data_IF_793954919666
#
_entry.id   IF_793954919666
#
_cell.length_a   1.000
_cell.length_b   1.000
_cell.length_c   1.000
_cell.angle_alpha   90.00
_cell.angle_beta   90.00
_cell.angle_gamma   90.00
#
_symmetry.space_group_name_H-M   'P 1'
#
loop_
_entity.id
_entity.type
_entity.pdbx_description
1 polymer ?
#
# COMPACT_ATOMS: atom_id res chain seq x y z
N UNK A 1 13.43 31.11 -11.51
CA UNK A 1 14.84 31.11 -12.40
C UNK A 1 15.66 30.19 -11.63
N UNK A 2 16.41 29.17 -12.29
CA UNK A 2 17.00 27.88 -11.28
C UNK A 2 18.68 27.91 -11.53
N UNK A 3 19.17 27.98 -10.64
CA UNK A 3 20.72 27.72 -10.51
C UNK A 3 21.22 26.79 -10.86
N UNK A 4 22.17 27.51 -11.70
CA UNK A 4 22.99 26.24 -12.93
C UNK A 4 24.65 26.78 -12.56
N UNK A 5 24.87 25.31 -11.97
CA UNK A 5 26.30 24.98 -11.92
C UNK A 5 27.47 24.96 -12.84
N UNK A 6 27.94 26.12 -13.43
CA UNK A 6 28.61 25.29 -14.86
C UNK A 6 29.96 24.57 -14.52
N UNK A 7 30.51 24.40 -15.84
CA UNK A 7 31.69 23.42 -15.75
C UNK A 7 32.88 23.91 -15.13
N UNK A 8 33.27 24.65 -14.92
CA UNK A 8 34.05 25.63 -14.10
C UNK A 8 33.26 26.22 -12.63
N UNK A 9 32.24 25.18 -12.29
CA UNK A 9 32.22 25.85 -10.74
C UNK A 9 31.45 26.75 -10.58
N UNK A 10 31.17 27.76 -10.94
CA UNK A 10 30.11 29.10 -11.45
C UNK A 10 29.34 29.24 -11.35
N UNK A 11 28.29 29.65 -10.58
CA UNK A 11 26.78 29.75 -10.48
C UNK A 11 25.94 31.00 -11.27
N UNK A 12 25.17 30.28 -12.46
CA UNK A 12 24.78 31.34 -13.38
C UNK A 12 23.00 30.74 -13.11
N UNK A 13 22.78 32.21 -13.12
CA UNK A 13 21.19 32.06 -12.79
C UNK A 13 20.60 31.83 -14.24
N UNK A 14 19.85 30.81 -14.61
CA UNK A 14 19.01 30.49 -15.99
C UNK A 14 17.45 30.73 -15.23
N UNK A 15 17.40 30.56 -17.34
CA UNK A 15 15.44 30.71 -16.45
C UNK A 15 15.18 29.31 -16.80
N UNK A 16 15.69 28.74 -17.08
CA UNK A 16 15.44 26.86 -17.59
C UNK A 16 16.84 26.47 -17.08
N UNK A 17 16.63 24.91 -16.57
CA UNK A 17 17.79 23.88 -16.20
C UNK A 17 18.54 23.73 -17.44
N UNK A 18 20.15 24.08 -17.80
CA UNK A 18 20.80 23.91 -18.46
C UNK A 18 21.63 22.10 -18.92
N UNK A 19 20.84 21.23 -18.25
CA UNK A 19 20.17 20.00 -18.08
C UNK A 19 18.95 19.24 -18.76
N UNK A 20 18.73 18.80 -19.72
CA UNK A 20 17.61 17.95 -20.26
C UNK A 20 17.16 16.85 -19.10
N UNK A 21 16.10 17.44 -18.04
CA UNK A 21 16.07 16.35 -17.06
C UNK A 21 14.53 17.10 -16.33
N UNK A 22 14.30 15.90 -15.67
CA UNK A 22 13.58 15.94 -15.20
C UNK A 22 13.44 15.63 -13.20
N UNK A 23 12.91 16.37 -12.45
CA UNK A 23 13.97 16.08 -10.97
C UNK A 23 15.43 15.59 -11.43
N UNK A 24 15.99 14.56 -10.47
CA UNK A 24 17.14 13.91 -10.92
C UNK A 24 17.13 13.06 -12.10
N UNK A 25 16.52 12.83 -12.68
CA UNK A 25 16.29 11.83 -14.01
C UNK A 25 17.25 12.77 -15.24
N UNK A 26 18.02 11.87 -16.01
CA UNK A 26 18.94 13.10 -16.96
C UNK A 26 17.75 11.84 -18.46
N UNK A 27 17.83 12.81 -19.06
CA UNK A 27 17.14 12.71 -20.52
C UNK A 27 18.33 12.27 -21.46
N UNK A 28 18.66 11.52 -22.32
CA UNK A 28 19.32 11.52 -23.31
C UNK A 28 19.97 12.79 -23.89
N UNK A 29 21.00 13.14 -24.36
CA UNK A 29 21.42 14.25 -24.95
C UNK A 29 21.01 14.42 -26.11
N UNK A 30 20.20 13.36 -26.96
CA UNK A 30 19.81 13.80 -28.03
C UNK A 30 18.71 13.75 -28.37
N UNK A 31 17.77 14.00 -26.94
CA UNK A 31 16.19 14.28 -26.65
C UNK A 31 16.02 15.98 -27.44
N UNK A 32 15.08 15.29 -28.28
CA UNK A 32 14.42 16.79 -29.48
C UNK A 32 13.40 17.42 -28.96
N UNK A 33 12.85 17.87 -27.38
CA UNK A 33 11.82 18.38 -27.16
C UNK A 33 12.15 18.93 -25.69
N UNK A 34 13.41 19.31 -25.55
CA UNK A 34 13.60 20.43 -24.26
C UNK A 34 13.54 21.75 -25.02
N UNK A 35 13.23 22.74 -24.14
CA UNK A 35 13.42 24.11 -24.46
C UNK A 35 14.70 24.83 -24.25
N UNK A 36 15.17 25.79 -25.19
CA UNK A 36 17.02 25.55 -25.00
C UNK A 36 17.28 26.65 -23.54
N UNK A 37 18.58 26.53 -23.65
CA UNK A 37 18.84 27.11 -22.46
C UNK A 37 19.15 28.28 -22.48
N UNK A 38 18.87 29.13 -21.28
CA UNK A 38 18.82 30.86 -21.36
C UNK A 38 19.00 31.26 -20.04
N UNK A 39 20.21 31.63 -20.04
CA UNK A 39 20.72 32.04 -18.96
C UNK A 39 20.98 33.74 -18.70
N UNK A 40 20.28 34.17 -17.65
CA UNK A 40 20.43 35.86 -17.24
C UNK A 40 21.39 36.59 -17.74
N UNK A 41 22.83 36.51 -17.17
CA UNK A 41 23.92 36.85 -17.17
C UNK A 41 25.00 35.27 -18.04
N UNK A 42 25.85 36.31 -19.27
CA UNK A 42 26.82 35.26 -19.31
C UNK A 42 26.28 34.23 -20.12
N UNK A 43 27.13 33.20 -20.63
CA UNK A 43 26.86 32.02 -21.59
C UNK A 43 26.49 30.82 -20.60
N UNK A 44 25.35 29.76 -21.90
CA UNK A 44 24.76 29.04 -20.83
C UNK A 44 25.90 27.65 -21.13
N UNK A 45 27.04 27.97 -20.20
CA UNK A 45 28.12 26.73 -20.66
C UNK A 45 26.80 24.87 -20.01
N UNK A 46 26.72 24.61 -21.01
CA UNK A 46 26.55 23.16 -21.25
C UNK A 46 26.96 22.31 -22.68
N UNK A 47 26.96 20.85 -22.34
CA UNK A 47 27.45 20.07 -23.14
C UNK A 47 26.58 19.16 -23.98
N UNK A 48 25.49 19.86 -23.63
CA UNK A 48 24.11 19.61 -24.44
C UNK A 48 23.13 20.34 -25.61
N UNK A 49 23.55 19.35 -26.52
CA UNK A 49 22.96 19.84 -28.08
C UNK A 49 21.63 19.59 -28.24
N UNK A 50 21.00 19.55 -29.47
CA UNK A 50 19.32 19.65 -29.74
C UNK A 50 18.11 20.12 -29.20
N UNK A 51 18.80 21.29 -28.33
CA UNK A 51 17.64 22.03 -28.34
C UNK A 51 16.31 22.25 -29.05
N UNK A 52 15.18 22.33 -28.76
CA UNK A 52 13.94 22.62 -29.33
C UNK A 52 13.15 21.45 -29.88
N UNK A 53 12.54 21.43 -30.81
CA UNK A 53 12.03 20.07 -31.84
C UNK A 53 10.60 20.33 -30.63
N UNK A 54 9.15 19.16 -31.16
CA UNK A 54 8.19 18.78 -30.44
C UNK A 54 8.20 17.46 -30.32
N UNK A 55 7.14 16.73 -29.36
CA UNK A 55 6.88 15.90 -29.05
C UNK A 55 5.03 15.96 -29.22
N UNK A 56 4.79 15.15 -30.48
CA UNK A 56 3.50 14.94 -31.28
C UNK A 56 2.69 13.88 -30.48
N UNK A 57 1.57 13.80 -30.03
CA UNK A 57 0.84 12.28 -29.51
C UNK A 57 0.75 12.07 -28.08
N UNK A 58 1.19 12.90 -27.41
CA UNK A 58 1.63 12.72 -26.05
C UNK A 58 1.44 13.66 -25.25
N UNK A 59 0.46 12.94 -23.73
CA UNK A 59 -0.34 14.30 -23.19
C UNK A 59 0.88 14.29 -21.62
N UNK A 60 1.63 13.65 -21.39
CA UNK A 60 2.55 13.38 -20.52
C UNK A 60 4.18 12.57 -20.37
N UNK A 61 4.86 13.24 -20.64
CA UNK A 61 6.19 13.03 -20.37
C UNK A 61 6.71 12.20 -18.83
N UNK A 62 6.90 11.14 -19.12
CA UNK A 62 7.36 10.45 -17.92
C UNK A 62 8.63 9.97 -17.68
N UNK A 63 9.86 10.44 -17.57
CA UNK A 63 11.07 10.41 -17.05
C UNK A 63 11.07 8.99 -15.63
N UNK A 64 11.86 7.95 -15.76
CA UNK A 64 12.04 6.74 -15.16
C UNK A 64 13.84 6.48 -14.91
N UNK A 65 13.97 6.83 -13.87
CA UNK A 65 15.63 6.27 -13.17
C UNK A 65 16.22 5.45 -12.14
N UNK A 66 16.70 5.28 -12.37
CA UNK A 66 17.50 4.17 -10.69
C UNK A 66 18.75 5.13 -10.27
N UNK A 67 18.31 5.60 -9.13
CA UNK A 67 19.23 6.52 -8.62
C UNK A 67 19.01 5.99 -7.20
N UNK A 68 20.65 6.05 -6.51
CA UNK A 68 20.42 5.76 -5.16
C UNK A 68 20.58 7.46 -4.43
N UNK A 69 21.26 8.53 -5.15
CA UNK A 69 20.55 9.76 -4.59
C UNK A 69 18.99 10.03 -4.34
N UNK A 70 18.85 10.22 -2.94
CA UNK A 70 17.41 10.54 -2.10
C UNK A 70 16.78 9.06 -1.90
N UNK A 71 17.41 8.12 -2.17
CA UNK A 71 16.85 6.59 -1.51
C UNK A 71 17.32 6.90 -0.37
N UNK A 72 16.97 7.16 1.04
CA UNK A 72 16.84 6.22 2.30
C UNK A 72 16.61 4.88 2.22
N UNK A 73 16.97 4.00 3.40
CA UNK A 73 17.06 2.70 3.63
C UNK A 73 15.71 1.94 3.43
N UNK A 74 14.06 2.82 3.89
CA UNK A 74 13.13 2.23 3.70
C UNK A 74 12.40 3.12 2.55
N UNK A 75 12.91 3.72 1.75
CA UNK A 75 12.06 4.55 0.40
C UNK A 75 12.55 3.50 -0.69
N UNK A 76 11.26 3.50 -1.41
CA UNK A 76 11.28 2.09 -2.40
C UNK A 76 10.92 3.07 -3.30
N UNK A 77 10.21 3.96 -3.74
CA UNK A 77 10.38 5.09 -4.82
C UNK A 77 10.01 6.43 -4.12
N UNK A 78 10.10 7.39 -5.32
CA UNK A 78 10.01 8.45 -4.80
C UNK A 78 9.60 9.50 -6.88
N UNK A 79 8.81 10.10 -6.74
CA UNK A 79 8.29 10.94 -7.83
C UNK A 79 7.72 12.47 -7.41
N UNK A 80 7.65 13.38 -8.64
CA UNK A 80 6.91 14.12 -8.76
C UNK A 80 6.64 14.91 -10.00
N UNK A 81 5.81 15.69 -10.36
CA UNK A 81 6.21 16.72 -11.61
C UNK A 81 7.52 17.47 -11.96
N UNK A 82 7.77 17.64 -12.71
CA UNK A 82 8.99 18.66 -13.17
C UNK A 82 8.54 20.00 -14.66
N UNK A 83 7.30 19.55 -14.92
CA UNK A 83 6.98 20.58 -15.98
C UNK A 83 5.50 20.40 -15.72
N UNK A 84 5.37 21.98 -16.16
CA UNK A 84 4.00 22.21 -16.13
C UNK A 84 3.14 23.11 -17.47
N UNK A 85 2.09 22.54 -17.72
CA UNK A 85 1.68 23.21 -19.33
C UNK A 85 1.36 25.06 -18.27
N UNK A 86 1.77 25.99 -19.17
CA UNK A 86 1.49 27.26 -18.89
C UNK A 86 0.18 27.97 -19.21
N UNK A 87 -0.75 27.49 -19.82
CA UNK A 87 -2.22 27.51 -20.22
C UNK A 87 -3.08 27.20 -19.06
N UNK A 88 -3.33 25.87 -19.41
CA UNK A 88 -4.54 24.46 -18.78
C UNK A 88 -3.46 24.70 -17.19
N UNK A 89 -2.25 24.83 -16.96
CA UNK A 89 -1.52 24.89 -15.57
C UNK A 89 -1.26 23.22 -15.38
N UNK A 90 -1.55 21.94 -15.81
CA UNK A 90 -1.93 20.39 -15.97
C UNK A 90 -0.25 20.78 -15.62
N UNK A 91 -0.06 18.98 -14.83
CA UNK A 91 1.49 18.61 -14.78
C UNK A 91 1.67 17.65 -16.53
N UNK A 92 2.74 18.20 -17.23
CA UNK A 92 2.93 17.70 -19.08
C UNK A 92 4.40 16.52 -18.54
N UNK A 93 5.28 16.40 -17.68
CA UNK A 93 5.88 16.35 -17.30
C UNK A 93 6.77 15.77 -15.80
N UNK A 94 7.08 14.49 -15.28
CA UNK A 94 7.03 14.16 -14.10
C UNK A 94 8.45 12.87 -14.22
N UNK A 95 8.42 12.53 -12.93
CA UNK A 95 9.66 11.54 -13.49
C UNK A 95 9.20 10.72 -11.84
N UNK A 96 9.64 9.57 -11.99
CA UNK A 96 10.07 8.32 -10.67
C UNK A 96 10.97 7.58 -10.87
N UNK A 97 11.79 8.01 -9.46
CA UNK A 97 13.11 7.31 -9.10
C UNK A 97 12.84 6.15 -8.02
N UNK A 98 13.65 4.99 -8.90
CA UNK A 98 13.48 3.39 -8.03
C UNK A 98 14.62 3.51 -7.33
N UNK A 99 14.69 2.81 -6.36
CA UNK A 99 15.72 2.93 -5.28
C UNK A 99 16.52 1.77 -5.59
N UNK A 100 17.79 1.69 -6.11
CA UNK A 100 18.00 0.35 -6.57
C UNK A 100 18.50 -0.47 -5.53
N UNK A 101 18.56 -0.39 -4.21
CA UNK A 101 19.61 -1.35 -2.80
C UNK A 101 17.59 -2.16 -3.10
N UNK A 102 16.57 -0.87 -2.61
CA UNK A 102 15.52 -1.81 -2.44
C UNK A 102 15.17 -2.51 -3.16
N UNK A 103 15.09 -2.06 -5.05
CA UNK A 103 14.61 -3.27 -5.54
C UNK A 103 15.40 -4.32 -6.00
N UNK A 104 16.73 -4.18 -6.12
CA UNK A 104 17.55 -5.45 -6.00
C UNK A 104 17.04 -6.62 -5.20
N UNK A 105 16.61 -6.13 -3.97
CA UNK A 105 16.62 -7.04 -3.01
C UNK A 105 15.01 -7.23 -3.02
N UNK A 106 14.34 -7.02 -4.02
CA UNK A 106 12.77 -7.43 -4.27
C UNK A 106 12.98 -9.06 -4.32
N UNK A 107 11.46 -9.50 -3.76
CA UNK A 107 11.06 -10.91 -3.70
C UNK A 107 9.93 -10.99 -4.31
N UNK A 108 9.38 -11.80 -5.05
CA UNK A 108 9.20 -12.00 -6.29
C UNK A 108 7.76 -11.55 -5.59
N UNK A 109 6.75 -12.26 -4.33
CA UNK A 109 5.86 -11.83 -3.89
C UNK A 109 5.57 -10.44 -3.29
N UNK A 110 6.62 -9.59 -3.71
CA UNK A 110 6.08 -7.83 -3.19
C UNK A 110 5.86 -7.36 -4.57
N UNK A 111 6.04 -8.13 -5.86
CA UNK A 111 5.81 -7.56 -6.78
C UNK A 111 4.40 -6.47 -7.04
N UNK A 112 3.27 -6.69 -6.11
CA UNK A 112 2.22 -6.00 -5.99
C UNK A 112 2.21 -5.15 -4.80
N UNK A 113 3.04 -4.83 -4.06
CA UNK A 113 3.44 -3.88 -3.51
C UNK A 113 4.56 -3.12 -4.05
N UNK A 114 5.06 -2.90 -5.01
CA UNK A 114 6.14 -2.46 -5.63
C UNK A 114 4.87 -1.67 -7.18
N UNK A 115 4.15 -2.66 -7.67
CA UNK A 115 3.05 -1.74 -8.64
C UNK A 115 2.13 -0.71 -7.84
N UNK A 116 1.73 -1.06 -6.43
CA UNK A 116 1.20 0.17 -5.78
C UNK A 116 1.81 1.19 -5.44
N UNK A 117 3.13 0.92 -5.03
CA UNK A 117 4.31 2.33 -5.13
C UNK A 117 4.58 2.79 -5.91
N UNK A 118 4.57 2.71 -7.02
CA UNK A 118 4.71 3.18 -8.58
C UNK A 118 3.46 4.33 -8.93
N UNK A 119 2.70 3.15 -8.63
CA UNK A 119 1.12 3.91 -8.54
C UNK A 119 0.97 5.03 -8.07
N UNK A 120 1.52 4.79 -6.69
CA UNK A 120 1.30 6.07 -5.69
C UNK A 120 2.07 7.15 -6.35
N UNK A 121 3.77 6.87 -6.35
CA UNK A 121 4.25 8.20 -6.82
C UNK A 121 4.10 8.59 -8.62
N UNK A 122 3.54 7.75 -9.10
CA UNK A 122 3.33 8.89 -10.40
C UNK A 122 1.37 9.58 -9.85
N UNK A 123 0.80 9.27 -8.71
CA UNK A 123 0.00 10.00 -8.68
C UNK A 123 0.15 11.64 -7.73
N UNK A 124 1.63 11.46 -7.14
CA UNK A 124 2.10 12.81 -6.66
C UNK A 124 2.38 13.80 -8.06
N UNK A 125 3.01 12.56 -9.03
CA UNK A 125 3.80 13.39 -10.51
C UNK A 125 2.27 14.09 -11.34
N UNK A 126 1.20 13.35 -11.04
CA UNK A 126 -0.42 14.06 -11.92
C UNK A 126 -1.08 15.12 -10.93
N UNK A 127 -1.15 14.73 -9.97
CA UNK A 127 -2.27 15.39 -9.45
C UNK A 127 -1.70 16.12 -7.79
N UNK A 128 -1.32 15.29 -7.02
CA UNK A 128 -1.42 14.94 -5.17
C UNK A 128 -0.15 15.80 -5.20
N UNK A 129 -0.03 17.11 -5.01
CA UNK A 129 1.07 17.40 -4.87
C UNK A 129 1.08 19.26 -4.73
N UNK A 130 1.09 19.89 -3.31
CA UNK A 130 1.21 21.14 -2.27
C UNK A 130 1.88 22.00 -3.37
N UNK A 131 2.90 21.77 -4.62
CA UNK A 131 2.67 23.03 -5.57
C UNK A 131 1.51 22.85 -6.85
N UNK A 132 0.89 21.62 -6.86
CA UNK A 132 -0.29 21.72 -7.76
C UNK A 132 -1.39 22.20 -6.74
N UNK A 133 -1.70 21.80 -6.19
CA UNK A 133 -2.98 22.97 -5.51
C UNK A 133 -3.51 24.07 -5.46
N UNK A 134 -2.60 24.85 -5.78
CA UNK A 134 -2.72 26.59 -6.40
C UNK A 134 -3.28 26.70 -8.36
N UNK A 135 -3.27 25.80 -8.70
CA UNK A 135 -2.81 25.24 -9.79
C UNK A 135 -4.62 24.36 -10.16
N UNK A 136 -5.03 24.76 -9.26
CA UNK A 136 -6.58 23.69 -9.36
C UNK A 136 -7.51 24.50 -9.88
N UNK A 137 -8.70 24.13 -10.52
CA UNK A 137 -9.75 25.02 -11.05
C UNK A 137 -10.16 25.71 -9.95
N UNK A 138 -10.67 24.89 -8.84
CA UNK A 138 -11.24 25.34 -7.74
C UNK A 138 -10.20 26.13 -6.79
N UNK A 139 -9.15 26.30 -6.95
CA UNK A 139 -8.40 27.29 -6.09
C UNK A 139 -8.78 28.83 -6.20
N UNK A 140 -8.61 29.44 -4.94
CA UNK A 140 -8.96 30.73 -4.40
C UNK A 140 -8.01 31.45 -3.65
N UNK A 141 -7.63 32.61 -4.40
CA UNK A 141 -6.65 33.44 -3.66
C UNK A 141 -5.01 32.56 -3.76
N UNK A 142 -4.21 33.54 -2.88
CA UNK A 142 -2.72 32.66 -2.89
C UNK A 142 -2.60 32.16 -2.13
N UNK A 143 -1.78 30.93 -2.27
CA UNK A 143 -1.29 29.73 -1.13
C UNK A 143 -0.55 30.70 -0.01
N UNK A 144 -1.20 29.92 1.38
CA UNK A 144 -0.33 30.40 2.73
C UNK A 144 0.36 29.33 3.51
N UNK A 145 1.58 29.51 3.54
CA UNK A 145 2.13 28.42 4.08
C UNK A 145 1.93 28.64 5.48
N UNK A 146 2.05 27.11 6.15
CA UNK A 146 1.09 27.34 7.72
C UNK A 146 2.06 26.06 7.89
N UNK A 147 3.20 25.99 8.76
CA UNK A 147 4.26 24.89 9.56
C UNK A 147 4.74 24.15 7.57
N UNK A 148 3.87 23.07 8.08
CA UNK A 148 4.33 21.71 6.86
C UNK A 148 3.51 22.10 5.39
N UNK A 149 2.05 22.76 6.54
CA UNK A 149 1.04 22.43 5.22
C UNK A 149 1.02 23.81 4.28
N UNK A 150 0.34 23.86 3.05
CA UNK A 150 0.63 25.03 2.56
C UNK A 150 -1.27 25.14 1.47
N UNK A 151 -1.97 25.91 2.85
CA UNK A 151 -3.73 26.20 2.66
C UNK A 151 -3.54 26.77 0.91
N UNK A 152 -4.38 26.68 0.65
CA UNK A 152 -5.12 27.17 -0.45
C UNK A 152 -6.34 27.25 -0.81
N UNK A 153 -7.17 28.21 -0.14
CA UNK A 153 -8.57 28.31 -0.13
C UNK A 153 -9.39 27.67 -1.30
N UNK A 154 -10.08 26.50 -0.83
CA UNK A 154 -10.87 26.10 -1.94
C UNK A 154 -10.49 25.29 -2.37
N UNK A 155 -9.18 24.35 -1.65
CA UNK A 155 -8.61 23.59 -2.14
C UNK A 155 -8.42 22.87 -0.70
N UNK A 156 -7.54 23.02 -0.34
CA UNK A 156 -7.12 22.34 1.37
C UNK A 156 -6.91 23.93 1.92
N UNK A 157 -7.85 23.49 3.05
CA UNK A 157 -8.74 24.00 4.51
C UNK A 157 -8.14 23.52 5.66
N UNK A 158 -8.08 24.46 6.67
CA UNK A 158 -7.63 24.20 8.09
C UNK A 158 -8.54 24.15 8.98
N UNK A 159 -9.66 22.91 9.61
CA UNK A 159 -10.65 23.16 10.53
C UNK A 159 -10.27 22.55 11.83
N UNK A 160 -10.85 23.22 12.97
CA UNK A 160 -10.69 22.80 14.42
C UNK A 160 -11.52 21.96 14.97
N UNK A 161 -11.34 20.69 15.50
CA UNK A 161 -12.22 19.72 16.28
C UNK A 161 -12.33 20.21 17.64
N UNK A 162 -13.39 20.14 18.17
CA UNK A 162 -12.96 21.00 19.89
C UNK A 162 -13.40 19.74 20.54
N UNK A 163 -13.54 18.29 20.21
CA UNK A 163 -14.18 17.60 20.62
C UNK A 163 -13.53 16.16 20.14
N UNK A 164 -11.99 16.49 20.29
CA UNK A 164 -10.85 15.46 20.10
C UNK A 164 -10.72 14.71 21.91
N UNK A 165 -11.38 13.47 21.96
CA UNK A 165 -10.97 13.00 23.30
C UNK A 165 -9.59 12.14 23.44
N UNK A 166 -9.18 12.98 24.85
CA UNK A 166 -7.77 11.91 25.02
C UNK A 166 -8.03 11.73 26.59
N UNK A 167 -7.19 10.72 26.97
CA UNK A 167 -6.80 10.62 28.43
C UNK A 167 -7.23 11.18 29.50
N UNK A 168 -6.87 12.48 29.10
CA UNK A 168 -6.96 14.05 29.87
C UNK A 168 -8.33 14.40 29.95
N UNK A 169 -9.08 14.10 28.65
CA UNK A 169 -10.14 15.26 28.52
C UNK A 169 -9.64 15.68 27.26
N UNK A 170 -11.57 16.09 26.74
CA UNK A 170 -11.15 16.85 25.45
C UNK A 170 -10.34 17.99 25.00
N UNK A 171 -9.74 17.71 24.03
CA UNK A 171 -8.73 19.37 23.92
C UNK A 171 -9.56 19.49 21.95
N UNK A 172 -8.81 20.74 22.25
CA UNK A 172 -9.18 21.32 20.42
C UNK A 172 -8.18 20.34 19.70
N UNK A 173 -8.24 20.28 18.29
CA UNK A 173 -7.21 19.22 17.56
C UNK A 173 -7.36 19.92 15.86
N UNK A 174 -6.37 20.64 15.43
CA UNK A 174 -6.16 21.21 14.09
C UNK A 174 -6.57 19.71 13.28
N UNK A 175 -7.08 19.98 12.31
CA UNK A 175 -7.13 18.82 11.26
C UNK A 175 -6.99 19.66 9.71
N UNK A 176 -6.63 18.77 8.46
CA UNK A 176 -6.21 20.15 7.32
C UNK A 176 -7.00 18.94 6.43
N UNK A 177 -8.29 19.14 5.45
CA UNK A 177 -8.78 18.84 4.85
C UNK A 177 -8.61 19.07 3.42
N UNK A 178 -8.54 18.86 2.32
CA UNK A 178 -9.24 18.99 1.19
C UNK A 178 -10.66 19.42 0.64
N UNK A 179 -10.99 20.59 0.06
CA UNK A 179 -12.71 20.58 0.41
C UNK A 179 -12.82 20.90 -1.23
N UNK A 180 -12.39 20.19 -1.63
CA UNK A 180 -12.87 20.31 -3.46
C UNK A 180 -13.99 19.65 -3.30
N UNK A 181 -14.97 20.00 -4.11
CA UNK A 181 -16.25 19.56 -4.51
C UNK A 181 -16.66 18.13 -4.93
N UNK A 182 -15.98 17.62 -5.70
CA UNK A 182 -16.04 16.11 -5.81
C UNK A 182 -15.74 15.07 -4.39
N UNK A 183 -14.19 15.51 -4.07
CA UNK A 183 -13.72 15.01 -3.09
C UNK A 183 -14.42 14.87 -1.53
N UNK A 184 -14.92 16.52 -1.60
CA UNK A 184 -15.86 16.07 -0.27
C UNK A 184 -17.24 15.43 -0.58
N UNK A 185 -17.64 15.57 -1.76
CA UNK A 185 -18.80 14.86 -1.95
C UNK A 185 -18.94 12.96 -1.79
N UNK A 186 -17.52 12.12 -2.38
CA UNK A 186 -16.84 11.20 -2.59
C UNK A 186 -17.21 10.91 -0.86
N UNK A 187 -16.29 11.80 0.08
CA UNK A 187 -15.99 11.64 1.45
C UNK A 187 -17.06 11.41 2.35
N UNK A 188 -18.05 12.10 2.36
CA UNK A 188 -19.78 12.15 2.50
C UNK A 188 -20.30 11.25 2.32
N UNK A 189 -20.06 10.67 1.44
CA UNK A 189 -20.75 9.48 0.53
C UNK A 189 -20.20 7.76 1.53
N UNK A 190 -18.65 7.93 1.72
CA UNK A 190 -17.92 6.82 1.87
C UNK A 190 -17.90 6.66 3.49
N UNK A 191 -18.41 7.64 4.43
CA UNK A 191 -18.37 7.74 5.60
C UNK A 191 -19.80 7.40 6.09
N UNK A 192 -20.63 8.01 4.89
CA UNK A 192 -22.00 8.03 5.64
C UNK A 192 -22.34 9.57 6.76
N UNK A 193 -21.52 10.47 6.26
CA UNK A 193 -20.97 11.81 7.27
C UNK A 193 -21.66 12.83 6.19
N UNK A 194 -23.09 13.25 6.44
CA UNK A 194 -23.57 14.84 5.31
C UNK A 194 -22.85 15.85 5.67
N UNK A 195 -22.38 16.07 6.86
CA UNK A 195 -21.67 17.35 7.39
C UNK A 195 -20.23 17.60 7.34
N UNK A 196 -19.93 15.94 6.64
CA UNK A 196 -17.96 16.41 6.61
C UNK A 196 -17.61 17.35 5.72
N UNK A 197 -16.75 18.14 5.93
CA UNK A 197 -16.17 19.46 5.34
C UNK A 197 -15.07 18.85 4.06
N UNK A 198 -15.05 17.78 3.62
CA UNK A 198 -13.91 17.67 2.93
C UNK A 198 -13.34 15.95 3.08
N UNK A 199 -11.93 15.68 2.65
CA UNK A 199 -11.35 14.52 2.66
C UNK A 199 -10.25 15.03 3.83
N UNK A 200 -9.93 14.51 4.78
CA UNK A 200 -8.71 14.59 5.52
C UNK A 200 -7.38 14.17 5.22
N UNK A 201 -6.34 15.41 5.46
CA UNK A 201 -4.64 15.40 4.80
C UNK A 201 -3.80 14.96 6.06
N UNK A 202 -3.14 14.41 5.73
CA UNK A 202 -2.47 13.62 6.53
C UNK A 202 -1.25 15.27 7.14
N UNK A 203 -1.69 15.26 8.58
CA UNK A 203 -0.41 16.62 9.21
C UNK A 203 0.59 15.86 9.48
N UNK A 204 1.01 14.66 9.92
CA UNK A 204 2.03 14.25 10.35
C UNK A 204 3.16 13.72 9.67
N UNK A 205 4.41 13.28 10.25
CA UNK A 205 5.44 13.01 9.41
C UNK A 205 6.19 13.83 8.60
N UNK A 206 7.33 14.07 7.64
CA UNK A 206 8.01 15.37 7.33
C UNK A 206 7.58 15.84 6.20
N UNK A 207 8.29 16.89 5.80
CA UNK A 207 7.38 17.70 4.30
C UNK A 207 7.21 16.68 3.43
N UNK A 208 7.71 15.50 2.75
CA UNK A 208 7.68 14.38 2.06
C UNK A 208 6.01 13.59 1.97
N UNK A 209 5.51 13.80 3.68
CA UNK A 209 4.26 13.22 3.90
C UNK A 209 3.09 14.31 4.34
N UNK A 210 3.47 14.83 5.02
CA UNK A 210 2.49 16.11 5.77
C UNK A 210 1.66 16.85 4.32
N UNK A 211 0.46 17.06 4.12
CA UNK A 211 0.21 17.75 2.98
C UNK A 211 -0.30 17.53 1.61
N UNK A 212 0.27 16.29 1.58
CA UNK A 212 0.28 15.90 0.02
C UNK A 212 -0.09 13.98 -0.16
N UNK A 213 -0.41 13.71 1.21
CA UNK A 213 -1.54 12.30 1.14
C UNK A 213 -2.52 12.39 2.09
N UNK A 214 -3.50 11.35 1.98
CA UNK A 214 -4.97 11.34 2.83
C UNK A 214 -4.55 11.09 4.28
N UNK A 215 -4.99 11.39 5.06
CA UNK A 215 -5.03 10.66 6.71
C UNK A 215 -5.35 9.61 6.90
N UNK A 216 -3.56 8.90 7.81
CA UNK A 216 -4.02 7.55 7.54
C UNK A 216 -4.96 7.19 8.75
N UNK A 217 -5.29 7.88 9.52
CA UNK A 217 -6.36 7.47 10.69
C UNK A 217 -7.69 6.89 10.16
N UNK A 218 -8.21 7.96 8.98
CA UNK A 218 -9.27 7.57 8.52
C UNK A 218 -9.49 6.67 7.12
N UNK A 219 -8.77 6.93 6.79
CA UNK A 219 -8.30 6.00 5.19
C UNK A 219 -6.92 5.34 5.14
N UNK A 220 -7.01 4.26 6.29
CA UNK A 220 -5.86 3.52 6.44
C UNK A 220 -5.09 2.74 4.48
N UNK A 221 -6.28 2.44 4.37
CA UNK A 221 -6.35 1.26 2.96
C UNK A 221 -6.16 2.02 1.61
N UNK A 222 -6.08 3.42 1.84
CA UNK A 222 -6.22 4.10 0.79
C UNK A 222 -4.49 4.36 -0.40
N UNK A 223 -4.34 4.41 -1.68
CA UNK A 223 -3.52 4.15 -2.16
C UNK A 223 -2.38 5.88 -1.87
N UNK A 224 -2.87 6.80 -1.66
CA UNK A 224 -2.31 7.66 -0.97
C UNK A 224 -2.47 7.95 0.64
N UNK A 225 -2.67 7.11 1.34
CA UNK A 225 -1.94 7.21 2.46
C UNK A 225 -0.31 7.15 3.19
N UNK A 226 0.19 8.09 3.56
CA UNK A 226 1.55 8.64 3.61
C UNK A 226 2.34 7.87 4.44
N UNK A 227 1.94 6.48 4.86
CA UNK A 227 2.95 5.31 5.22
C UNK A 227 2.19 4.18 4.14
N UNK A 228 2.93 3.62 3.70
CA UNK A 228 2.97 1.99 3.31
C UNK A 228 1.92 1.31 4.10
N UNK A 229 0.95 1.09 3.21
CA UNK A 229 -0.30 0.00 3.84
C UNK A 229 0.00 -0.87 3.08
N UNK A 230 -1.02 -2.17 3.79
CA UNK A 230 -0.98 -3.41 3.29
C UNK A 230 -1.93 -3.22 1.73
N UNK A 231 -2.68 -2.76 1.94
CA UNK A 231 -4.30 -2.53 0.81
C UNK A 231 -3.85 -0.94 0.36
N UNK A 232 -3.38 -1.32 -0.90
CA UNK A 232 -3.45 0.20 -2.00
C UNK A 232 -4.58 0.45 -3.01
N UNK A 233 -5.81 0.88 -2.16
CA UNK A 233 -6.48 1.02 -3.20
C UNK A 233 -6.65 2.62 -3.93
N UNK A 234 -6.74 2.33 -4.89
CA UNK A 234 -7.15 3.60 -6.22
C UNK A 234 -8.43 4.06 -5.16
N UNK A 235 -8.67 4.49 -5.15
CA UNK A 235 -10.35 4.94 -4.60
C UNK A 235 -10.88 6.02 -5.48
N UNK A 236 -12.47 5.89 -5.54
CA UNK A 236 -13.16 6.88 -5.96
C UNK A 236 -12.82 8.56 -5.21
N UNK A 237 -12.60 8.61 -3.56
CA UNK A 237 -11.56 9.75 -3.17
C UNK A 237 -10.39 10.39 -4.23
N UNK A 238 -9.32 9.16 -4.66
CA UNK A 238 -8.29 9.86 -5.36
C UNK A 238 -8.97 10.24 -7.01
N UNK A 239 -9.43 9.43 -7.14
CA UNK A 239 -10.49 9.88 -8.64
C UNK A 239 -10.86 11.10 -8.64
N UNK A 240 -12.27 11.39 -7.41
CA UNK A 240 -12.32 12.50 -7.48
C UNK A 240 -11.06 14.15 -7.59
N UNK A 241 -10.32 13.59 -6.61
CA UNK A 241 -8.99 14.53 -6.49
C UNK A 241 -8.73 15.04 -8.20
N UNK A 242 -8.15 13.91 -8.62
CA UNK A 242 -8.03 13.63 -10.10
C UNK A 242 -9.11 14.93 -11.11
N UNK A 243 -10.13 14.89 -10.66
CA UNK A 243 -11.30 15.12 -11.21
C UNK A 243 -11.27 17.26 -11.11
N UNK A 244 -11.42 17.13 -9.69
CA UNK A 244 -11.41 18.69 -9.23
C UNK A 244 -10.42 19.23 -9.35
N UNK A 245 -9.16 18.71 -9.61
CA UNK A 245 -7.84 19.44 -10.39
C UNK A 245 -8.41 20.19 -11.71
N UNK A 246 -9.35 19.50 -12.40
CA UNK A 246 -9.82 20.18 -13.44
C UNK A 246 -8.89 19.69 -14.84
N UNK A 247 -8.24 18.83 -14.46
CA UNK A 247 -7.18 18.14 -15.85
C UNK A 247 -7.32 16.91 -16.26
N UNK A 248 -8.37 16.31 -15.18
CA UNK A 248 -8.83 15.00 -16.09
C UNK A 248 -10.15 14.79 -15.66
N UNK A 249 -10.68 13.77 -16.59
CA UNK A 249 -11.95 12.93 -16.55
C UNK A 249 -11.76 11.42 -16.07
N UNK A 250 -12.16 11.24 -14.28
CA UNK A 250 -12.00 10.35 -13.93
C UNK A 250 -12.98 8.71 -14.42
N UNK A 251 -12.95 7.77 -14.88
CA UNK A 251 -13.50 6.80 -14.91
C UNK A 251 -13.76 5.89 -13.08
N UNK A 252 -14.92 6.24 -12.61
CA UNK A 252 -15.14 5.65 -11.00
C UNK A 252 -15.45 4.34 -11.37
N UNK A 253 -15.57 3.68 -12.48
CA UNK A 253 -15.95 1.83 -12.71
C UNK A 253 -14.79 1.52 -12.28
N UNK A 254 -13.32 2.07 -12.67
CA UNK A 254 -12.33 1.49 -12.17
C UNK A 254 -12.09 1.74 -10.80
N UNK A 255 -12.59 2.46 -9.66
CA UNK A 255 -11.89 2.63 -8.86
C UNK A 255 -12.23 1.29 -7.65
N UNK A 256 -10.91 1.28 -7.29
CA UNK A 256 -10.85 0.05 -6.24
C UNK A 256 -11.67 0.09 -4.58
N UNK A 257 -12.32 -0.44 -3.89
CA UNK A 257 -12.94 -0.67 -2.93
C UNK A 257 -12.42 -0.24 -1.46
N UNK A 258 -12.51 0.64 -1.25
CA UNK A 258 -12.08 0.64 1.06
C UNK A 258 -13.02 0.12 1.50
N UNK A 259 -12.76 -0.38 2.56
CA UNK A 259 -13.34 -1.48 3.72
C UNK A 259 -13.47 -0.52 4.62
N UNK A 260 -12.08 0.35 4.88
CA UNK A 260 -11.91 0.69 6.36
C UNK A 260 -12.55 2.18 6.09
N UNK A 261 -13.53 2.30 7.47
CA UNK A 261 -14.46 3.87 7.48
C UNK A 261 -15.29 3.94 6.51
N UNK A 262 -15.71 2.87 5.78
CA UNK A 262 -16.81 2.86 5.34
C UNK A 262 -18.37 2.98 5.72
N UNK A 263 -18.90 3.85 5.83
CA UNK A 263 -20.59 3.87 6.69
C UNK A 263 -19.89 3.55 7.89
N UNK A 264 -19.15 4.38 8.74
CA UNK A 264 -18.58 4.75 9.97
C UNK A 264 -19.46 6.15 10.84
N UNK A 265 -19.66 6.13 9.82
CA UNK A 265 -20.23 7.90 10.17
C UNK A 265 -18.97 9.16 10.91
N UNK A 266 -20.05 10.50 11.07
CA UNK A 266 -19.33 11.38 11.61
C UNK A 266 -18.73 10.89 12.83
N UNK A 267 -18.73 10.15 13.70
CA UNK A 267 -18.11 9.84 14.70
C UNK A 267 -16.76 9.68 14.41
N UNK A 268 -16.78 8.63 13.64
CA UNK A 268 -15.35 8.14 13.33
C UNK A 268 -14.36 9.18 12.34
N UNK A 269 -15.18 9.70 11.25
CA UNK A 269 -14.61 10.87 10.36
C UNK A 269 -13.69 11.83 11.15
N UNK A 270 -14.44 12.65 12.56
CA UNK A 270 -14.58 13.74 12.80
C UNK A 270 -13.92 13.77 14.04
N UNK A 271 -13.69 12.36 15.03
CA UNK A 271 -13.38 12.18 16.59
C UNK A 271 -12.24 11.59 16.65
N UNK A 272 -11.69 11.45 18.08
CA UNK A 272 -10.53 10.51 18.29
C UNK A 272 -10.98 9.03 17.81
N UNK A 273 -10.07 8.49 18.03
CA UNK A 273 -9.70 7.14 17.78
C UNK A 273 -10.70 6.12 19.26
N UNK A 274 -10.28 7.28 20.33
CA UNK A 274 -10.63 6.68 22.08
C UNK A 274 -12.14 7.20 21.77
N UNK A 275 -12.38 7.91 21.12
CA UNK A 275 -14.13 8.42 21.07
C UNK A 275 -14.87 7.18 20.45
N UNK A 276 -14.29 6.47 19.44
CA UNK A 276 -15.06 5.14 19.03
C UNK A 276 -15.08 4.22 19.88
N UNK A 277 -13.91 4.28 20.10
CA UNK A 277 -13.46 2.54 20.79
C UNK A 277 -14.05 2.58 22.26
N UNK A 278 -14.37 4.00 23.00
CA UNK A 278 -15.39 3.77 24.12
C UNK A 278 -16.77 3.89 23.84
N UNK A 279 -17.39 4.16 22.60
CA UNK A 279 -18.65 3.77 22.15
C UNK A 279 -18.95 2.97 21.14
N UNK A 280 -18.43 1.49 21.38
CA UNK A 280 -18.12 -0.15 20.82
C UNK A 280 -17.52 -0.68 21.82
N UNK A 281 -17.00 -0.35 22.89
CA UNK A 281 -16.45 -1.63 23.74
C UNK A 281 -16.44 -3.02 23.52
N UNK A 282 -17.68 -3.54 22.80
CA UNK A 282 -17.73 -4.71 22.20
C UNK A 282 -17.21 -5.26 21.25
N UNK A 283 -17.14 -4.30 19.92
CA UNK A 283 -15.99 -4.38 19.16
C UNK A 283 -15.58 -3.41 18.48
N UNK A 284 -14.02 -3.00 18.85
CA UNK A 284 -13.64 -1.53 18.27
C UNK A 284 -13.25 -1.33 17.18
N UNK A 285 -13.40 -2.35 16.17
CA UNK A 285 -13.42 -2.47 14.79
C UNK A 285 -13.73 -0.90 14.06
N UNK A 286 -13.31 -0.77 12.95
CA UNK A 286 -11.89 -1.68 13.07
C UNK A 286 -10.15 -0.62 13.77
N UNK A 287 -10.40 -0.26 14.71
CA UNK A 287 -9.90 -0.15 15.77
C UNK A 287 -9.40 -1.29 16.26
N UNK A 288 -8.38 -1.37 17.86
CA UNK A 288 -8.27 -2.56 18.33
C UNK A 288 -7.71 -2.24 19.87
N UNK A 289 -8.10 -2.94 20.67
CA UNK A 289 -7.66 -1.97 22.31
C UNK A 289 -7.10 -3.65 22.89
N UNK A 290 -6.75 -4.59 22.48
CA UNK A 290 -6.44 -5.81 22.90
C UNK A 290 -4.99 -6.20 22.47
N UNK A 291 -4.04 -6.52 23.33
CA UNK A 291 -2.75 -6.97 22.56
C UNK A 291 -2.43 -7.99 21.86
N UNK A 292 -2.13 -8.29 20.69
CA UNK A 292 -1.64 -9.35 19.77
C UNK A 292 -3.25 -9.68 19.23
N UNK A 293 -4.30 -9.29 19.32
CA UNK A 293 -5.15 -9.95 19.03
C UNK A 293 -5.01 -10.02 17.46
N UNK A 294 -5.71 -10.98 17.41
CA UNK A 294 -5.91 -11.64 15.74
C UNK A 294 -7.36 -11.83 15.34
N UNK A 295 -7.96 -11.12 14.17
CA UNK A 295 -9.30 -11.53 13.59
C UNK A 295 -9.14 -11.64 12.20
N UNK A 296 -10.37 -11.41 11.45
CA UNK A 296 -10.36 -11.86 10.07
C UNK A 296 -11.05 -10.03 9.78
N UNK A 297 -10.43 -9.32 8.42
CA UNK A 297 -10.70 -8.00 7.64
C UNK A 297 -12.07 -8.25 7.84
N UNK A 298 -12.62 -7.34 7.91
CA UNK A 298 -14.28 -7.24 7.56
C UNK A 298 -15.06 -7.60 6.25
N UNK A 299 -13.82 -7.55 5.12
CA UNK A 299 -14.19 -8.10 3.85
C UNK A 299 -14.07 -10.18 3.95
N UNK A 300 -13.48 -10.27 5.04
CA UNK A 300 -12.55 -11.52 5.33
C UNK A 300 -12.05 -11.61 4.03
N UNK A 301 -10.94 -11.17 3.68
CA UNK A 301 -10.16 -11.20 2.69
C UNK A 301 -8.61 -11.70 3.21
N UNK A 302 -8.67 -11.49 4.93
CA UNK A 302 -7.26 -11.28 5.51
C UNK A 302 -7.58 -11.82 6.27
N UNK A 303 -6.58 -12.02 7.02
CA UNK A 303 -5.97 -12.15 8.58
C UNK A 303 -5.03 -10.92 8.99
N UNK A 304 -5.77 -10.18 10.05
CA UNK A 304 -5.27 -8.78 10.86
C UNK A 304 -4.92 -9.30 12.16
N UNK A 305 -4.22 -8.35 12.70
CA UNK A 305 -3.64 -8.03 13.73
C UNK A 305 -3.41 -6.76 14.56
N UNK A 306 -3.57 -6.65 15.42
CA UNK A 306 -3.60 -5.30 15.89
C UNK A 306 -2.32 -5.04 16.64
N UNK A 307 -2.17 -3.62 15.69
CA UNK A 307 -0.77 -2.44 16.12
C UNK A 307 -0.65 -2.43 17.35
N UNK A 308 -1.15 -2.61 18.57
CA UNK A 308 -1.06 -2.05 19.94
C UNK A 308 0.39 -2.73 20.14
N UNK A 309 0.77 -1.45 20.76
CA UNK A 309 1.70 -1.72 21.57
C UNK A 309 2.05 -1.72 22.95
N UNK A 310 2.15 -2.53 23.76
CA UNK A 310 2.42 -2.10 25.43
C UNK A 310 3.18 -1.02 26.10
N UNK A 311 2.92 -0.02 26.90
CA UNK A 311 3.98 0.60 27.37
C UNK A 311 3.95 1.72 27.62
N UNK A 312 3.97 3.26 28.21
CA UNK A 312 4.06 4.45 27.89
C UNK A 312 5.39 5.42 27.51
N UNK A 313 5.76 5.09 25.82
CA UNK A 313 6.39 5.87 25.46
C UNK A 313 6.07 7.25 25.35
N UNK A 314 6.85 8.41 24.64
CA UNK A 314 6.68 9.46 24.83
C UNK A 314 5.79 10.01 23.70
N UNK A 315 4.41 9.59 23.70
CA UNK A 315 3.58 10.12 22.96
C UNK A 315 3.39 11.10 23.40
N UNK A 316 2.80 12.41 21.98
CA UNK A 316 2.63 13.14 22.62
C UNK A 316 0.96 13.25 23.49
N UNK A 317 0.88 13.99 24.08
CA UNK A 317 -0.62 14.27 25.24
C UNK A 317 -2.45 14.53 24.27
N UNK A 318 -1.61 15.12 23.32
CA UNK A 318 -3.09 15.11 22.49
C UNK A 318 -3.44 13.58 21.21
N UNK A 319 -2.54 12.95 21.63
CA UNK A 319 -2.93 11.50 20.97
C UNK A 319 -2.35 10.36 22.29
N UNK A 320 -2.70 10.69 23.74
CA UNK A 320 -2.67 9.64 24.80
C UNK A 320 -4.26 9.54 24.59
N UNK A 321 -4.52 8.26 24.60
CA UNK A 321 -5.66 7.48 24.50
C UNK A 321 -5.99 6.62 26.14
N UNK A 322 -4.88 6.48 26.82
CA UNK A 322 -5.10 5.24 27.57
C UNK A 322 -5.96 5.78 28.91
N UNK A 323 -7.04 5.42 28.48
CA UNK A 323 -8.30 5.42 29.66
C UNK A 323 -8.54 3.98 30.37
N UNK A 324 -8.76 4.28 31.74
CA UNK A 324 -8.50 2.93 32.74
C UNK A 324 -9.34 1.49 31.96
N UNK A 325 -9.08 0.84 31.91
CA UNK A 325 -9.88 -0.29 31.06
C UNK A 325 -10.27 -0.76 29.78
N UNK A 326 -9.40 0.28 29.05
CA UNK A 326 -9.49 0.25 27.32
C UNK A 326 -8.56 -0.76 27.00
N UNK A 327 -7.69 -0.46 26.70
CA UNK A 327 -6.40 -1.49 26.73
C UNK A 327 -6.31 -2.74 27.32
N UNK A 328 -6.23 -4.14 27.36
CA UNK A 328 -6.07 -4.89 27.77
C UNK A 328 -5.28 -6.32 26.77
N UNK A 329 -4.13 -6.88 27.48
CA UNK A 329 -3.75 -7.59 27.50
C UNK A 329 -3.99 -9.10 26.68
N UNK A 330 -4.00 -10.32 26.30
CA UNK A 330 -4.87 -11.66 25.43
C UNK A 330 -4.86 -12.49 27.06
N UNK A 331 -4.81 -11.87 27.97
CA UNK A 331 -5.20 -12.46 29.13
C UNK A 331 -6.28 -12.13 30.56
N UNK A 332 -6.75 -10.54 29.53
CA UNK A 332 -7.77 -9.79 29.77
C UNK A 332 -7.52 -8.90 31.06
N UNK A 333 -6.07 -8.68 30.61
CA UNK A 333 -5.29 -7.90 32.21
C UNK A 333 -5.27 -6.12 31.34
N UNK A 334 -5.82 -5.30 32.19
CA UNK A 334 -5.60 -3.77 31.92
C UNK A 334 -3.87 -3.77 31.61
N UNK A 335 -3.98 -3.00 30.25
CA UNK A 335 -2.57 -2.32 30.32
C UNK A 335 -2.79 -0.92 29.67
N UNK A 336 -1.37 -0.21 30.18
CA UNK A 336 -1.22 0.70 29.30
C UNK A 336 -0.51 0.48 27.83
N UNK A 337 -1.38 1.34 26.87
CA UNK A 337 -0.33 1.12 24.79
C UNK A 337 -0.76 2.15 24.52
N UNK A 338 -0.37 2.12 22.88
CA UNK A 338 -0.18 2.90 22.04
C UNK A 338 -0.78 2.33 20.81
N UNK A 339 -0.61 2.64 19.93
CA UNK A 339 -0.55 2.47 18.43
C UNK A 339 0.88 3.25 18.02
N UNK A 340 1.87 2.58 17.25
CA UNK A 340 3.11 3.44 17.22
C UNK A 340 3.48 3.83 16.03
N UNK A 341 2.06 4.01 14.97
CA UNK A 341 1.91 4.86 13.65
C UNK A 341 1.41 6.17 13.73
N UNK A 342 2.29 6.79 13.79
CA UNK A 342 2.28 8.54 14.24
C UNK A 342 1.57 9.09 13.20
N UNK A 343 1.29 8.20 11.57
CA UNK A 343 0.67 8.95 10.90
C UNK A 343 -0.95 8.49 10.98
N UNK A 344 -1.01 7.30 11.89
CA UNK A 344 -2.26 7.20 12.52
C UNK A 344 -3.12 7.70 13.70
N UNK A 345 -2.57 8.97 13.82
CA UNK A 345 -2.88 9.60 15.41
C UNK A 345 -2.68 8.10 16.39
N UNK A 346 -1.45 7.95 16.37
CA UNK A 346 -1.39 6.86 16.96
C UNK A 346 -2.51 5.97 18.03
N UNK A 347 -3.24 5.70 16.84
CA UNK A 347 -4.37 4.56 16.96
C UNK A 347 -3.91 3.43 16.99
N UNK A 348 -4.37 2.52 17.90
CA UNK A 348 -3.97 1.14 17.20
C UNK A 348 -5.64 0.89 16.54
N UNK A 349 -4.82 -0.14 15.72
CA UNK A 349 -5.74 -0.94 14.47
C UNK A 349 -5.18 -1.90 13.80
N UNK A 350 -6.42 -2.56 13.74
CA UNK A 350 -5.90 -3.50 12.80
C UNK A 350 -5.52 -3.94 11.21
N UNK A 351 -4.41 -4.56 10.99
CA UNK A 351 -3.63 -4.41 9.85
C UNK A 351 -3.32 -5.75 9.54
N UNK A 352 -3.11 -6.10 7.99
CA UNK A 352 -2.30 -7.17 7.49
C UNK A 352 -1.01 -7.01 8.28
N UNK A 353 -0.83 -7.91 8.97
CA UNK A 353 1.02 -8.25 9.41
C UNK A 353 1.97 -8.76 8.57
N UNK A 354 1.42 -9.76 7.18
CA UNK A 354 1.98 -10.14 6.36
C UNK A 354 1.47 -10.49 4.73
N UNK A 355 2.28 -10.72 4.00
CA UNK A 355 1.31 -10.70 2.87
C UNK A 355 0.89 -12.61 2.83
N UNK A 356 1.31 -13.70 4.14
CA UNK A 356 0.63 -14.74 4.02
C UNK A 356 -0.51 -14.43 5.04
N UNK A 357 -0.72 -13.34 5.38
CA UNK A 357 -2.05 -13.54 5.86
C UNK A 357 -3.18 -12.70 4.81
N UNK A 358 -2.94 -13.12 3.73
CA UNK A 358 -4.13 -12.45 2.76
C UNK A 358 -4.71 -13.77 2.23
N UNK A 359 -5.53 -13.64 2.08
CA UNK A 359 -6.61 -15.26 1.93
C UNK A 359 -6.83 -14.80 0.41
N UNK A 360 -6.74 -15.57 -0.24
CA UNK A 360 -7.05 -15.63 -1.76
C UNK A 360 -8.66 -15.61 -2.48
N UNK A 361 -9.06 -15.05 -3.46
CA UNK A 361 -9.88 -15.30 -4.37
C UNK A 361 -9.77 -15.57 -5.63
N UNK A 362 -9.70 -16.75 -5.97
CA UNK A 362 -9.74 -17.69 -7.69
C UNK A 362 -10.97 -16.96 -8.26
N UNK A 363 -10.22 -16.17 -8.82
CA UNK A 363 -12.03 -15.51 -9.70
C UNK A 363 -11.96 -16.28 -10.84
N UNK A 364 -11.70 -17.12 -11.28
CA UNK A 364 -11.51 -18.99 -11.58
C UNK A 364 -11.58 -20.02 -11.07
N UNK A 365 -11.99 -20.08 -9.48
CA UNK A 365 -12.49 -20.99 -8.81
C UNK A 365 -10.62 -22.20 -8.83
N UNK A 366 -10.82 -23.72 -8.25
CA UNK A 366 -9.52 -24.33 -9.02
C UNK A 366 -10.10 -25.36 -9.78
N UNK A 367 -9.91 -25.47 -10.72
CA UNK A 367 -9.57 -26.16 -11.94
C UNK A 367 -9.09 -27.75 -11.69
N UNK A 368 -9.76 -28.81 -11.25
CA UNK A 368 -8.94 -30.29 -11.07
C UNK A 368 -9.59 -31.20 -12.31
N UNK A 369 -8.29 -31.71 -13.00
CA UNK A 369 -8.73 -32.54 -14.18
C UNK A 369 -8.55 -33.96 -13.51
N UNK A 370 -9.34 -34.75 -13.48
CA UNK A 370 -9.18 -36.24 -13.21
C UNK A 370 -9.68 -37.00 -14.75
N UNK A 371 -9.44 -38.28 -14.42
CA UNK A 371 -9.98 -39.41 -15.35
C UNK A 371 -11.15 -39.26 -16.01
N UNK A 372 -11.96 -38.65 -15.38
CA UNK A 372 -13.71 -38.77 -16.07
C UNK A 372 -14.15 -37.13 -16.55
N UNK A 373 -12.68 -36.12 -16.18
CA UNK A 373 -13.08 -35.02 -16.54
C UNK A 373 -12.39 -33.70 -16.17
N UNK A 374 -12.73 -32.47 -16.22
CA UNK A 374 -12.33 -31.03 -15.86
C UNK A 374 -13.34 -30.67 -14.56
N UNK A 375 -13.61 -30.41 -13.27
CA UNK A 375 -14.58 -29.96 -12.45
C UNK A 375 -13.58 -28.59 -12.09
N UNK A 376 -14.76 -27.49 -12.56
CA UNK A 376 -14.08 -25.97 -11.44
C UNK A 376 -14.55 -25.87 -10.44
N UNK A 377 -13.99 -25.91 -9.35
CA UNK A 377 -14.57 -25.44 -7.68
C UNK A 377 -14.19 -23.99 -7.67
N UNK A 378 -15.70 -23.25 -7.80
CA UNK A 378 -15.43 -22.36 -7.17
C UNK A 378 -15.93 -21.64 -5.64
N UNK A 379 -14.28 -21.96 -4.96
CA UNK A 379 -14.29 -21.88 -3.41
C UNK A 379 -13.41 -20.08 -3.58
N UNK A 380 -14.58 -19.15 -2.76
CA UNK A 380 -14.13 -17.94 -2.21
C UNK A 380 -13.07 -18.48 -0.79
N UNK A 381 -11.78 -18.86 -0.78
CA UNK A 381 -11.36 -18.84 0.20
C UNK A 381 -10.46 -17.76 1.38
N UNK A 382 -12.35 -17.91 2.45
CA UNK A 382 -12.05 -16.02 3.21
C UNK A 382 -11.29 -16.59 4.55
N UNK A 383 -11.30 -15.68 5.14
CA UNK A 383 -10.51 -15.64 6.56
C UNK A 383 -11.98 -16.22 7.62
N UNK A 384 -11.80 -17.09 8.06
CA UNK A 384 -12.82 -17.70 9.39
C UNK A 384 -11.81 -17.56 10.90
N UNK A 385 -13.07 -16.82 11.23
CA UNK A 385 -12.86 -16.94 13.30
C UNK A 385 -13.38 -18.45 13.71
N UNK A 386 -12.41 -18.77 14.86
CA UNK A 386 -12.50 -19.99 15.54
C UNK A 386 -12.64 -19.53 16.83
N UNK A 387 -14.28 -19.35 17.31
CA UNK A 387 -14.55 -19.61 18.27
C UNK A 387 -14.61 -20.68 19.64
N UNK A 388 -13.26 -21.05 19.42
CA UNK A 388 -13.05 -22.25 20.74
C UNK A 388 -12.39 -21.89 21.03
N UNK A 389 -12.37 -20.81 22.45
CA UNK A 389 -11.87 -20.92 23.67
C UNK A 389 -13.26 -20.77 25.04
N UNK A 390 -13.69 -21.35 24.73
CA UNK A 390 -14.73 -21.54 26.48
C UNK A 390 -15.51 -22.59 26.44
N UNK A 391 -14.93 -23.95 27.13
CA UNK A 391 -16.14 -24.98 27.33
C UNK A 391 -16.37 -26.08 26.38
N UNK A 392 -15.20 -27.15 26.45
CA UNK A 392 -15.84 -28.20 26.47
C UNK A 392 -16.51 -29.18 25.33
N UNK A 393 -16.91 -28.67 24.17
CA UNK A 393 -17.55 -29.11 23.41
C UNK A 393 -17.32 -28.53 21.98
N UNK A 394 -17.01 -29.31 20.92
CA UNK A 394 -16.77 -29.09 19.66
C UNK A 394 -18.03 -28.82 18.91
N UNK A 395 -19.03 -28.18 19.06
CA UNK A 395 -20.03 -27.33 18.02
C UNK A 395 -19.39 -27.53 16.50
N UNK A 396 -19.99 -28.57 15.78
CA UNK A 396 -19.43 -28.41 14.11
C UNK A 396 -20.09 -27.38 13.47
N UNK A 397 -19.59 -26.45 12.68
CA UNK A 397 -19.80 -25.28 11.24
C UNK A 397 -20.68 -26.59 10.61
N UNK A 398 -21.84 -26.64 10.49
CA UNK A 398 -22.39 -27.23 9.05
C UNK A 398 -22.06 -26.52 7.80
N UNK A 399 -20.89 -26.27 7.08
CA UNK A 399 -21.35 -26.90 5.49
C UNK A 399 -20.13 -28.32 5.33
N UNK A 400 -20.55 -28.99 4.44
CA UNK A 400 -20.37 -30.66 3.89
C UNK A 400 -18.92 -30.83 3.62
N UNK A 401 -18.73 -32.14 4.58
CA UNK A 401 -17.98 -33.38 4.72
C UNK A 401 -16.17 -32.82 4.42
N UNK A 402 -15.84 -32.94 5.68
CA UNK A 402 -14.40 -33.96 6.28
C UNK A 402 -13.62 -32.72 5.22
N UNK A 403 -12.54 -32.51 6.42
CA UNK A 403 -11.33 -32.38 6.23
C UNK A 403 -10.59 -30.38 6.66
N UNK A 404 -10.37 -30.16 7.89
CA UNK A 404 -8.92 -29.61 8.13
C UNK A 404 -8.96 -29.70 9.61
N UNK A 405 -8.27 -30.57 10.30
CA UNK A 405 -7.78 -30.24 11.78
C UNK A 405 -6.91 -28.62 11.69
N UNK A 406 -8.23 -28.15 12.77
CA UNK A 406 -6.94 -26.53 12.66
C UNK A 406 -6.20 -27.16 13.95
N UNK A 407 -4.92 -26.71 13.82
CA UNK A 407 -4.35 -26.43 15.15
C UNK A 407 -4.74 -25.52 16.21
N UNK A 408 -4.93 -26.19 17.38
CA UNK A 408 -4.60 -25.34 18.43
C UNK A 408 -3.99 -24.14 18.69
N UNK A 409 -4.94 -23.19 19.34
CA UNK A 409 -3.87 -21.62 19.16
C UNK A 409 -4.11 -20.80 17.91
N UNK A 410 -4.62 -20.78 17.13
CA UNK A 410 -5.02 -19.83 16.14
C UNK A 410 -6.61 -19.46 16.00
N UNK A 411 -6.85 -18.37 16.15
CA UNK A 411 -8.72 -17.75 16.89
C UNK A 411 -8.97 -17.37 14.86
N UNK A 412 -7.86 -17.09 14.47
CA UNK A 412 -8.37 -16.84 12.78
C UNK A 412 -7.67 -17.79 12.09
N UNK A 413 -7.66 -18.33 10.70
CA UNK A 413 -7.31 -18.91 9.65
C UNK A 413 -7.73 -18.83 8.19
N UNK A 414 -7.07 -18.81 7.02
CA UNK A 414 -7.26 -18.76 5.87
C UNK A 414 -7.37 -20.39 5.32
N UNK A 415 -7.87 -20.79 4.83
CA UNK A 415 -8.34 -22.74 4.92
C UNK A 415 -6.98 -23.12 3.52
N UNK A 416 -5.91 -23.92 4.09
CA UNK A 416 -5.58 -24.16 3.20
C UNK A 416 -6.32 -25.17 2.13
N UNK A 417 -5.78 -25.01 0.88
CA UNK A 417 -6.60 -25.76 -0.31
C UNK A 417 -6.20 -27.51 0.09
N UNK A 418 -6.44 -28.16 1.06
CA UNK A 418 -6.86 -29.70 0.99
C UNK A 418 -8.04 -30.09 0.26
N UNK A 419 -7.43 -30.05 -0.99
CA UNK A 419 -9.02 -30.98 -1.73
C UNK A 419 -8.53 -32.38 -1.23
N UNK A 420 -9.81 -33.26 -0.29
CA UNK A 420 -9.75 -34.61 -0.40
C UNK A 420 -10.03 -35.14 -1.73
N UNK A 421 -9.62 -35.98 -2.56
CA UNK A 421 -10.23 -36.47 -3.75
C UNK A 421 -11.03 -37.83 -3.57
N UNK A 422 -12.09 -38.05 -2.16
CA UNK A 422 -12.75 -39.06 -1.99
C UNK A 422 -11.93 -40.61 -1.77
N UNK A 423 -10.29 -40.61 -2.55
CA UNK A 423 -9.49 -41.43 -2.36
C UNK A 423 -8.88 -41.49 -0.73
N UNK A 424 -8.84 -40.32 0.05
CA UNK A 424 -7.91 -39.93 1.42
C UNK A 424 -6.23 -39.43 1.15
N UNK A 425 -5.93 -39.22 -0.22
CA UNK A 425 -5.17 -38.59 -0.63
C UNK A 425 -5.18 -36.93 -0.25
N UNK A 426 -4.21 -36.45 0.65
CA UNK A 426 -3.90 -35.33 0.42
C UNK A 426 -3.30 -34.44 -0.90
N UNK A 427 -4.06 -33.17 -1.49
CA UNK A 427 -3.06 -32.94 -2.70
C UNK A 427 -3.10 -31.07 -1.54
N UNK A 428 -1.32 -30.78 -2.18
CA UNK A 428 -0.99 -29.08 -1.57
C UNK A 428 -1.04 -28.87 -2.87
N UNK A 429 -1.76 -27.16 -2.97
CA UNK A 429 -1.72 -25.98 -3.65
C UNK A 429 -0.41 -25.11 -3.11
N UNK A 430 0.61 -25.01 -3.83
CA UNK A 430 0.91 -23.42 -3.66
C UNK A 430 1.27 -22.65 -4.95
N UNK A 431 1.26 -21.33 -4.77
CA UNK A 431 1.14 -20.11 -5.71
C UNK A 431 2.50 -20.33 -6.62
N UNK A 432 2.12 -20.34 -7.87
CA UNK A 432 3.26 -20.47 -8.66
C UNK A 432 3.65 -18.72 -9.26
N UNK A 433 4.88 -18.69 -10.50
CA UNK A 433 5.01 -17.52 -10.38
C UNK A 433 4.62 -16.84 -11.21
N UNK A 434 3.52 -16.65 -12.01
CA UNK A 434 2.86 -16.51 -13.32
C UNK A 434 1.09 -16.29 -12.72
N UNK A 435 0.38 -16.86 -11.26
CA UNK A 435 -0.88 -16.90 -11.67
C UNK A 435 -1.23 -18.29 -12.36
N UNK A 436 -0.15 -18.88 -12.23
CA UNK A 436 -0.78 -20.92 -12.50
C UNK A 436 -0.30 -21.55 -10.96
N UNK A 437 -1.65 -22.39 -10.68
CA UNK A 437 -1.33 -23.13 -9.11
C UNK A 437 -0.72 -24.53 -9.52
N UNK A 438 0.13 -24.92 -9.13
CA UNK A 438 0.63 -26.11 -9.06
C UNK A 438 0.43 -27.06 -7.91
N UNK A 439 -0.46 -28.21 -8.72
CA UNK A 439 -0.97 -28.73 -7.92
C UNK A 439 -0.26 -30.55 -7.40
N UNK A 440 0.35 -30.70 -6.39
CA UNK A 440 1.05 -32.07 -6.15
C UNK A 440 0.40 -32.89 -5.70
N UNK A 441 0.47 -34.34 -5.84
CA UNK A 441 -0.29 -35.13 -5.15
C UNK A 441 1.17 -35.85 -4.60
N UNK A 442 0.73 -35.65 -3.07
CA UNK A 442 2.01 -36.40 -2.22
C UNK A 442 1.89 -37.57 -1.29
N UNK A 443 2.38 -38.51 -3.37
CA UNK A 443 2.69 -39.80 -2.68
C UNK A 443 4.27 -39.85 -1.74
N UNK A 444 3.97 -40.77 -1.11
CA UNK A 444 5.30 -41.11 -0.52
C UNK A 444 5.94 -39.88 0.92
N UNK A 445 5.67 -40.60 2.04
CA UNK A 445 6.72 -40.22 3.26
C UNK A 445 8.00 -40.38 2.99
N UNK A 446 8.66 -39.00 3.39
CA UNK A 446 9.92 -39.05 3.11
C UNK A 446 10.91 -39.90 3.90
N UNK A 447 11.42 -41.33 3.54
CA UNK A 447 12.84 -42.00 4.24
C UNK A 447 13.95 -41.20 4.62
N UNK A 448 14.04 -40.87 5.98
CA UNK A 448 15.42 -40.10 5.84
C UNK A 448 16.68 -41.26 5.36
N UNK A 449 17.33 -40.48 4.11
CA UNK A 449 18.68 -41.11 3.97
C UNK A 449 19.82 -40.07 4.62
N UNK A 450 20.71 -40.52 4.90
CA UNK A 450 21.77 -40.08 5.27
C UNK A 450 22.92 -39.57 4.02
N UNK A 451 22.68 -37.96 3.78
CA UNK A 451 23.51 -37.42 2.46
C UNK A 451 25.03 -37.77 2.09
N UNK A 452 25.36 -37.94 3.47
CA UNK A 452 27.30 -38.17 3.43
C UNK A 452 27.85 -39.55 3.32
N UNK A 453 26.83 -40.50 3.15
CA UNK A 453 27.32 -42.11 3.81
C UNK A 453 26.63 -42.75 2.56
N UNK A 454 24.98 -42.24 2.01
CA UNK A 454 24.66 -43.12 0.78
C UNK A 454 23.89 -43.95 1.52
N UNK A 455 23.77 -44.31 2.24
CA UNK A 455 23.18 -45.95 3.10
C UNK A 455 21.69 -45.50 3.54
N UNK A 456 20.46 -46.18 3.75
CA UNK A 456 19.39 -46.28 3.99
C UNK A 456 19.23 -47.13 5.14
N UNK A 457 18.73 -47.53 6.03
CA UNK A 457 18.31 -48.35 6.56
C UNK A 457 17.26 -49.60 6.16
N UNK A 458 17.99 -51.11 5.86
CA UNK A 458 17.23 -52.30 5.54
C UNK A 458 16.99 -52.33 4.27
N UNK A 459 17.79 -53.25 3.44
CA UNK A 459 18.24 -54.20 3.94
C UNK A 459 16.97 -55.56 2.60
N UNK A 460 17.21 -56.13 2.21
CA UNK A 460 18.81 -56.72 1.08
C UNK A 460 18.14 -57.02 -0.80
N UNK A 461 19.34 -57.56 -1.39
CA UNK A 461 18.82 -57.88 -2.24
C UNK A 461 18.31 -58.32 -3.01
N UNK A 462 18.01 -57.91 -4.60
CA UNK A 462 18.93 -58.66 -5.96
C UNK A 462 19.23 -57.36 -7.27
N UNK A 463 19.80 -58.39 -7.72
CA UNK A 463 21.03 -57.57 -9.07
C UNK A 463 20.30 -56.85 -10.18
N UNK A 464 20.83 -56.47 -11.15
CA UNK A 464 20.25 -55.91 -12.16
C UNK A 464 20.66 -56.26 -13.62
N UNK A 465 19.90 -56.24 -14.70
CA UNK A 465 20.25 -56.07 -15.36
C UNK A 465 20.67 -55.38 -16.68
N UNK A 466 21.95 -55.41 -17.01
CA UNK A 466 22.66 -54.66 -17.92
C UNK A 466 22.07 -55.26 -19.59
N UNK A 467 22.03 -54.30 -20.58
CA UNK A 467 22.94 -54.34 -22.21
C UNK A 467 22.84 -52.92 -22.50
N UNK A 468 23.64 -52.14 -22.57
CA UNK A 468 24.53 -52.16 -24.10
C UNK A 468 23.69 -51.67 -25.17
N UNK A 469 24.25 -50.58 -25.42
CA UNK A 469 25.40 -50.27 -26.54
C UNK A 469 24.64 -49.80 -28.28
N UNK A 470 24.71 -48.24 -27.97
CA UNK A 470 25.06 -47.73 -29.39
C UNK A 470 25.70 -46.28 -29.89
N UNK A 471 27.55 -46.28 -29.37
CA UNK A 471 27.70 -44.69 -30.32
C UNK A 471 29.02 -45.95 -31.22
N UNK A 472 29.19 -45.71 -32.70
CA UNK A 472 30.44 -44.75 -32.79
C UNK A 472 30.41 -43.71 -33.55
N UNK A 473 30.97 -42.55 -33.81
CA UNK A 473 32.25 -41.93 -33.44
C UNK A 473 32.61 -41.08 -34.46
N UNK A 474 33.45 -40.00 -34.76
CA UNK A 474 33.29 -39.15 -36.00
C UNK A 474 34.94 -38.93 -36.34
N UNK A 475 34.78 -37.59 -37.00
CA UNK A 475 36.47 -36.43 -37.34
C UNK A 475 36.73 -36.75 -38.69
N UNK A 476 37.20 -36.03 -39.48
CA UNK A 476 37.84 -34.76 -38.82
C UNK A 476 38.03 -34.08 -40.30
N UNK A 477 38.32 -32.87 -39.76
CA UNK A 477 39.65 -31.94 -40.45
C UNK A 477 38.90 -30.45 -40.49
#
# INVERSE_FOLDING_TARGET
MKKHRTVNNTVTQCKYDCEKRCGRALAPTTAKFFSECKCVEGPCETNQTDWGGKLTNADFILFVSLNEDGCARTVLAFGSHCSIDPYTQRPVAGFVNICPYSFTNMKNYEINQWEATLKHELIHAFVFSGSLYPKFKGAKGGPKRQGRMVLVPGVLERFERKNWETAKGMVSHEVFMMVTPKVREEARKFFGCPDLEGAEIESQGGAGTAGVHWEKRVFENEAMSGISTQVHALSRLTLALFEDSGWYRANYDKAEEMSWGRNLGCRFAKQSCLTWMRTHLRDTYPYCNVLDDTRCSHGRKAKVRCNLFAGTNQIPPEFDYNIKNLYRNSTGHSIWGYGHVAAADFCPYYRIFSPLSRCFELDDGIRIENERGATKWLHTVGCYENSMISRGYVTRPRVADRGLIAGQNRPCACPETRVDSGNGLPVSAKPGLTHDIVVFRTSVRPKACNQVTGRCKGGGLESPPTNRLHMPTPGER
#
